data_IF_859456081317
#
_entry.id   IF_859456081317
#
_cell.length_a   1.000
_cell.length_b   1.000
_cell.length_c   1.000
_cell.angle_alpha   90.00
_cell.angle_beta   90.00
_cell.angle_gamma   90.00
#
_symmetry.space_group_name_H-M   'P 1'
#
loop_
_entity.id
_entity.type
_entity.pdbx_description
1 polymer ?
#
# COMPACT_ATOMS: atom_id res chain seq x y z
N UNK A 1 -13.80 -8.54 -15.73
CA UNK A 1 -12.85 -7.86 -14.61
C UNK A 1 -12.05 -8.53 -14.04
N UNK A 2 -11.03 -8.47 -13.78
CA UNK A 2 -9.77 -9.04 -13.04
C UNK A 2 -9.93 -8.22 -11.67
N UNK A 3 -9.39 -8.91 -10.95
CA UNK A 3 -9.25 -8.52 -9.16
C UNK A 3 -7.67 -8.92 -8.76
N UNK A 4 -7.18 -8.54 -8.02
CA UNK A 4 -5.65 -8.84 -7.42
C UNK A 4 -5.93 -8.32 -5.96
N UNK A 5 -5.83 -9.53 -4.94
CA UNK A 5 -5.73 -9.00 -3.61
C UNK A 5 -4.36 -9.32 -3.33
N UNK A 6 -3.63 -8.80 -2.70
CA UNK A 6 -2.07 -8.63 -1.92
C UNK A 6 -2.49 -8.55 -0.63
N UNK A 7 -1.90 -9.67 -0.44
CA UNK A 7 -1.73 -10.09 1.07
C UNK A 7 -0.56 -9.91 1.89
N UNK A 8 0.60 -9.50 1.10
CA UNK A 8 1.85 -9.05 1.33
C UNK A 8 2.12 -8.24 3.00
N UNK A 9 1.16 -7.26 3.06
CA UNK A 9 1.06 -6.40 3.87
C UNK A 9 0.29 -6.86 4.96
N UNK A 10 -0.47 -8.19 5.32
CA UNK A 10 -0.90 -8.49 6.28
C UNK A 10 -0.55 -9.01 7.71
N UNK A 11 -0.77 -8.81 8.59
CA UNK A 11 -0.15 -9.03 9.94
C UNK A 11 0.46 -10.96 9.85
N UNK A 12 1.71 -11.01 10.58
CA UNK A 12 2.73 -10.17 10.93
C UNK A 12 3.71 -9.36 10.11
N UNK A 13 3.17 -9.05 8.92
CA UNK A 13 3.98 -8.32 8.18
C UNK A 13 5.70 -9.00 8.01
N UNK A 14 5.14 -9.63 7.57
CA UNK A 14 6.62 -11.36 7.16
C UNK A 14 7.18 -10.61 6.34
N UNK A 15 8.44 -9.93 6.28
CA UNK A 15 9.28 -9.53 5.19
C UNK A 15 10.14 -10.42 5.08
N UNK A 16 10.24 -10.70 3.90
CA UNK A 16 11.38 -11.77 3.21
C UNK A 16 12.80 -11.41 3.64
N UNK A 17 13.53 -12.78 4.16
CA UNK A 17 14.68 -12.61 5.06
C UNK A 17 15.77 -13.04 3.76
N UNK A 18 15.43 -13.27 2.38
CA UNK A 18 16.08 -14.05 1.76
C UNK A 18 17.33 -12.81 0.97
N UNK A 19 18.12 -13.32 0.47
CA UNK A 19 19.57 -12.22 0.29
C UNK A 19 18.84 -11.14 -1.37
N UNK A 20 17.49 -11.59 -1.68
CA UNK A 20 17.03 -10.54 -2.92
C UNK A 20 16.63 -9.11 -1.86
N UNK A 21 16.33 -8.96 -0.73
CA UNK A 21 15.69 -7.82 0.09
C UNK A 21 16.37 -7.53 1.12
N UNK A 22 17.98 -6.96 -0.02
CA UNK A 22 19.35 -6.27 1.44
C UNK A 22 18.51 -5.27 1.75
N UNK A 23 17.36 -4.39 1.86
CA UNK A 23 17.23 -3.04 1.82
C UNK A 23 15.83 -2.63 2.66
N UNK A 24 16.22 -3.54 4.25
CA UNK A 24 15.13 -3.40 5.48
C UNK A 24 15.25 -1.96 5.63
N UNK A 25 14.20 -0.90 5.46
CA UNK A 25 14.87 0.45 6.94
C UNK A 25 14.57 0.39 8.03
N UNK A 26 14.78 1.08 8.70
CA UNK A 26 14.81 1.43 9.84
C UNK A 26 14.41 2.75 10.05
N UNK A 27 12.59 2.59 10.15
CA UNK A 27 11.73 4.14 10.57
C UNK A 27 11.46 4.70 11.57
N UNK A 28 11.59 3.48 12.78
CA UNK A 28 11.08 4.13 13.85
C UNK A 28 11.59 3.03 15.01
N UNK A 29 11.61 3.24 15.82
CA UNK A 29 12.11 2.21 16.97
C UNK A 29 10.85 1.09 17.23
N UNK A 30 9.77 1.06 16.77
CA UNK A 30 8.57 -0.05 17.01
C UNK A 30 8.88 -1.00 15.56
N UNK A 31 10.08 -2.09 16.35
CA UNK A 31 9.45 -2.79 15.19
C UNK A 31 8.49 -3.34 14.35
N UNK A 32 7.74 -3.23 14.92
CA UNK A 32 6.23 -3.46 13.90
C UNK A 32 5.84 -2.78 12.79
N UNK A 33 5.76 -1.26 12.84
CA UNK A 33 5.95 -0.55 12.06
C UNK A 33 6.74 -0.86 11.12
N UNK A 34 8.47 -0.92 11.35
CA UNK A 34 9.17 -1.05 10.62
C UNK A 34 9.07 -2.07 10.02
N UNK A 35 8.60 -2.99 10.00
CA UNK A 35 8.02 -4.44 10.06
C UNK A 35 6.90 -4.11 8.40
N UNK A 36 6.28 -3.46 8.39
CA UNK A 36 4.70 -2.67 8.34
C UNK A 36 5.19 -1.79 7.09
N UNK A 37 6.21 -0.35 7.42
CA UNK A 37 6.38 0.13 6.23
C UNK A 37 7.36 -0.80 5.06
N UNK A 38 8.11 -1.45 5.58
CA UNK A 38 9.04 -2.41 4.67
C UNK A 38 8.13 -3.41 3.35
N UNK A 39 7.02 -4.21 3.93
CA UNK A 39 5.91 -5.10 3.64
C UNK A 39 5.55 -4.13 2.24
N UNK A 40 4.77 -2.80 2.76
CA UNK A 40 4.11 -1.93 2.10
C UNK A 40 5.28 -1.08 1.06
N UNK A 41 6.10 -1.44 1.07
CA UNK A 41 7.38 -0.89 0.23
C UNK A 41 7.32 -1.72 -0.83
N UNK A 42 7.81 -3.22 -0.66
CA UNK A 42 7.83 -4.44 -1.49
C UNK A 42 6.20 -4.11 -2.09
N UNK A 43 5.13 -4.26 -1.65
CA UNK A 43 3.69 -3.82 -2.39
C UNK A 43 3.79 -3.17 -3.16
N UNK A 44 4.00 -1.86 -2.83
CA UNK A 44 3.92 -0.75 -3.80
C UNK A 44 5.09 -0.78 -5.05
N UNK A 45 6.15 -1.60 -4.87
CA UNK A 45 7.03 -1.86 -6.16
C UNK A 45 6.12 -3.24 -7.23
N UNK A 46 5.62 -4.35 -6.74
CA UNK A 46 4.92 -4.90 -7.12
C UNK A 46 3.98 -4.36 -7.82
N UNK A 47 2.92 -3.33 -7.39
CA UNK A 47 2.20 -2.46 -7.84
C UNK A 47 2.29 -1.62 -9.27
N UNK A 48 3.96 -0.77 -8.74
CA UNK A 48 4.47 -0.44 -10.11
C UNK A 48 5.39 -1.33 -10.81
N UNK A 49 5.35 -2.41 -11.18
CA UNK A 49 5.81 -3.52 -11.81
C UNK A 49 4.50 -3.47 -13.05
N UNK A 50 3.38 -3.76 -11.88
CA UNK A 50 1.84 -4.04 -12.88
C UNK A 50 1.35 -3.27 -13.35
N UNK A 51 1.46 -1.67 -13.02
CA UNK A 51 1.18 -0.47 -13.85
C UNK A 51 2.19 -0.53 -15.03
N UNK A 52 3.61 -0.45 -14.82
CA UNK A 52 4.78 -0.41 -16.03
C UNK A 52 4.14 -1.42 -16.69
N UNK A 53 3.70 -2.82 -16.76
CA UNK A 53 3.63 -3.68 -18.02
C UNK A 53 2.18 -3.70 -18.39
N UNK A 54 1.06 -3.08 -17.77
CA UNK A 54 0.27 -1.98 -18.79
C UNK A 54 0.71 -1.06 -19.32
N UNK A 55 1.73 -0.41 -18.90
CA UNK A 55 2.05 1.19 -19.90
C UNK A 55 2.81 0.96 -21.01
N UNK A 56 3.71 -0.08 -20.82
CA UNK A 56 4.33 -0.45 -21.98
C UNK A 56 3.75 -1.34 -23.32
N UNK A 57 2.54 -2.30 -22.61
CA UNK A 57 1.77 -2.62 -23.85
C UNK A 57 0.38 -1.52 -24.37
N UNK A 58 0.54 -0.26 -23.78
CA UNK A 58 0.13 0.95 -24.51
C UNK A 58 -1.93 0.54 -23.56
N UNK A 59 -1.69 -0.43 -22.65
CA UNK A 59 -3.31 -1.06 -21.85
C UNK A 59 -3.77 0.45 -20.96
N UNK A 60 -2.87 0.84 -20.24
CA UNK A 60 -2.79 1.75 -19.21
C UNK A 60 -4.39 2.35 -19.30
N UNK A 61 -3.65 3.62 -20.12
CA UNK A 61 -5.19 4.22 -20.31
C UNK A 61 -6.53 3.90 -21.31
N UNK A 62 -6.59 2.75 -21.68
CA UNK A 62 -7.70 1.85 -21.74
C UNK A 62 -8.16 0.86 -20.94
N UNK A 63 -7.76 0.96 -19.91
CA UNK A 63 -8.04 0.07 -18.46
C UNK A 63 -8.54 1.00 -17.28
N UNK A 64 -9.74 0.73 -16.62
CA UNK A 64 -10.17 1.31 -15.40
C UNK A 64 -9.54 0.22 -14.37
N UNK A 65 -8.54 0.98 -13.72
CA UNK A 65 -7.98 0.62 -12.61
C UNK A 65 -8.44 1.43 -11.58
N UNK A 66 -9.26 0.05 -10.47
CA UNK A 66 -9.61 0.85 -9.46
C UNK A 66 -8.65 0.04 -8.27
N UNK A 67 -7.66 0.51 -7.44
CA UNK A 67 -7.53 0.43 -6.43
C UNK A 67 -8.31 0.57 -5.02
N UNK A 68 -8.01 -0.27 -4.04
CA UNK A 68 -8.87 0.18 -2.74
C UNK A 68 -8.01 -0.89 -1.67
N UNK A 69 -7.76 -0.31 -0.59
CA UNK A 69 -7.60 -1.03 0.84
C UNK A 69 -8.51 -1.77 1.53
N UNK A 70 -8.75 -2.80 1.75
CA UNK A 70 -9.42 -3.37 2.43
C UNK A 70 -9.82 -2.85 3.73
N UNK A 71 -9.12 -2.51 5.00
CA UNK A 71 -9.00 -1.87 5.79
C UNK A 71 -7.75 -0.79 6.19
N UNK A 72 -7.61 -0.06 7.37
CA UNK A 72 -6.65 0.28 7.96
C UNK A 72 -6.03 -0.13 9.15
N UNK A 73 -4.61 -0.67 9.45
CA UNK A 73 -4.21 -1.05 10.59
C UNK A 73 -4.15 0.09 12.00
N UNK A 74 -4.58 -0.15 12.69
CA UNK A 74 -4.25 0.72 13.60
C UNK A 74 -3.15 -0.02 15.13
N UNK A 75 -2.05 0.81 14.96
CA UNK A 75 -1.09 0.88 15.67
C UNK A 75 -0.95 1.26 16.80
N UNK A 76 -0.72 0.75 17.97
CA UNK A 76 -1.19 1.41 19.45
C UNK A 76 0.00 2.33 20.05
N UNK A 77 -0.72 3.29 20.30
CA UNK A 77 0.22 4.54 20.66
C UNK A 77 1.31 5.21 20.16
N UNK A 78 1.48 6.40 20.03
CA UNK A 78 2.46 7.89 19.87
C UNK A 78 2.92 7.85 18.39
N UNK A 79 3.21 7.06 17.64
CA UNK A 79 3.63 7.06 16.35
C UNK A 79 2.86 7.26 15.23
N UNK A 80 1.58 7.57 15.20
CA UNK A 80 0.18 8.17 14.40
C UNK A 80 0.48 8.70 13.82
N UNK A 81 1.74 10.15 13.54
CA UNK A 81 2.52 10.88 12.85
C UNK A 81 3.27 9.64 11.44
N UNK A 82 3.56 8.88 11.94
CA UNK A 82 4.71 8.14 11.16
C UNK A 82 4.22 7.06 10.27
N UNK A 83 2.63 6.69 10.85
CA UNK A 83 1.99 5.74 9.88
C UNK A 83 0.73 6.81 9.15
N UNK A 84 0.92 7.76 9.42
CA UNK A 84 -0.27 8.78 8.49
C UNK A 84 -1.62 8.80 9.25
N UNK A 85 -1.58 8.04 10.33
CA UNK A 85 -3.48 8.49 11.02
C UNK A 85 -3.58 9.84 11.29
N UNK A 86 -4.83 10.42 10.21
CA UNK A 86 -5.44 11.19 10.61
C UNK A 86 -6.07 11.27 12.54
N UNK A 87 -5.63 12.21 13.06
CA UNK A 87 -6.77 12.30 14.35
C UNK A 87 -6.57 11.87 15.46
N UNK A 88 -7.19 12.07 16.13
CA UNK A 88 -7.48 12.26 17.59
C UNK A 88 -8.62 10.61 18.29
N UNK A 89 -8.65 10.17 16.79
CA UNK A 89 -9.83 8.68 16.64
C UNK A 89 -9.41 7.65 16.19
N UNK A 90 -8.96 6.91 16.89
CA UNK A 90 -8.36 5.30 16.01
C UNK A 90 -9.40 5.03 15.25
N UNK A 91 -10.75 5.38 15.70
CA UNK A 91 -11.57 4.40 14.91
C UNK A 91 -12.08 4.68 13.61
N UNK A 92 -11.77 6.30 13.52
CA UNK A 92 -12.14 7.58 12.58
C UNK A 92 -11.33 6.92 11.58
N UNK A 93 -10.05 7.02 11.97
CA UNK A 93 -8.53 6.72 11.33
C UNK A 93 -8.36 5.27 10.40
N UNK A 94 -9.67 3.77 11.00
CA UNK A 94 -9.50 2.71 10.80
C UNK A 94 -10.63 2.31 9.48
N UNK A 95 -11.26 3.43 9.42
CA UNK A 95 -12.23 3.66 8.16
C UNK A 95 -11.85 4.31 6.84
N UNK A 96 -10.72 5.19 7.00
CA UNK A 96 -9.97 5.99 6.03
C UNK A 96 -9.11 5.08 5.49
N UNK A 97 -9.84 4.42 4.38
CA UNK A 97 -8.48 3.48 3.37
C UNK A 97 -8.81 4.43 2.37
N UNK A 98 -7.44 3.99 1.41
CA UNK A 98 -7.06 4.73 0.05
C UNK A 98 -8.18 4.08 -0.86
N UNK A 99 -8.83 4.82 -1.60
CA UNK A 99 -9.60 4.54 -2.86
C UNK A 99 -8.93 5.75 -4.19
N UNK A 100 -8.37 4.47 -5.15
CA UNK A 100 -8.13 5.10 -6.32
C UNK A 100 -8.19 5.00 -7.29
N UNK A 101 -8.93 5.94 -8.65
CA UNK A 101 -9.65 5.49 -9.68
C UNK A 101 -8.67 6.49 -10.64
N UNK A 102 -8.49 5.01 -11.73
CA UNK A 102 -7.42 5.93 -12.92
C UNK A 102 -8.03 5.20 -13.99
N UNK A 103 -8.61 6.17 -15.10
CA UNK A 103 -8.93 6.20 -16.81
C UNK A 103 -8.60 7.19 -16.73
N UNK A 104 -7.92 7.15 -18.29
CA UNK A 104 -7.93 8.88 -19.08
C UNK A 104 -9.23 9.35 -19.01
N UNK A 105 -10.57 8.68 -19.85
CA UNK A 105 -11.97 9.24 -19.81
C UNK A 105 -12.45 9.39 -17.97
N UNK A 106 -11.66 8.99 -16.92
CA UNK A 106 -12.04 9.87 -15.70
C UNK A 106 -11.24 11.37 -15.44
N UNK A 107 -10.91 11.90 -16.11
CA UNK A 107 -10.15 12.76 -16.60
C UNK A 107 -10.32 13.85 -16.97
N UNK A 108 -11.10 13.00 -18.16
CA UNK A 108 -11.36 14.16 -19.36
C UNK A 108 -13.16 15.51 -18.72
N UNK A 109 -12.78 16.89 -18.38
CA UNK A 109 -13.77 17.60 -18.25
C UNK A 109 -14.33 18.45 -19.91
#
# INVERSE_FOLDING_TARGET
MMSLLVTGTHKPFLFPNDRSYTDYQYYTNDPRINAYLNTLKITDELFGKIIHGFKSRKLYNETLFVTVSDYAYVFNDHDSQTVGLLSSSPLESAFLVPLLLHNRYLQAK
#
